data_IF_629362068623
#
_entry.id   IF_629362068623
#
_cell.length_a   1.000
_cell.length_b   1.000
_cell.length_c   1.000
_cell.angle_alpha   90.00
_cell.angle_beta   90.00
_cell.angle_gamma   90.00
#
_symmetry.space_group_name_H-M   'P 1'
#
loop_
_entity.id
_entity.type
_entity.pdbx_description
1 polymer ?
#
# COMPACT_ATOMS: atom_id res chain seq x y z
N UNK A 1 -37.45 9.66 -7.08
CA UNK A 1 -37.49 9.09 -7.90
C UNK A 1 -36.50 9.82 -9.01
N UNK A 2 -35.06 9.30 -9.18
CA UNK A 2 -34.38 10.10 -10.25
C UNK A 2 -35.16 10.51 -11.56
N UNK A 3 -35.11 11.06 -12.32
CA UNK A 3 -35.14 11.18 -13.93
C UNK A 3 -34.17 10.66 -14.62
N UNK A 4 -34.84 10.68 -15.78
CA UNK A 4 -33.51 9.73 -16.48
C UNK A 4 -32.62 11.00 -16.82
N UNK A 5 -32.55 12.15 -16.92
CA UNK A 5 -32.03 13.47 -17.43
C UNK A 5 -31.07 13.55 -16.25
N UNK A 6 -31.50 12.88 -14.79
CA UNK A 6 -30.58 13.28 -13.30
C UNK A 6 -29.54 12.02 -13.13
N UNK A 7 -30.03 10.68 -13.80
CA UNK A 7 -29.27 9.66 -14.09
C UNK A 7 -27.70 9.95 -15.10
N UNK A 8 -28.37 10.72 -16.06
CA UNK A 8 -27.01 11.04 -17.27
C UNK A 8 -26.50 11.72 -16.48
N UNK A 9 -26.93 13.05 -15.94
CA UNK A 9 -25.73 13.86 -15.37
C UNK A 9 -25.15 12.98 -14.29
N UNK A 10 -25.77 13.00 -13.58
CA UNK A 10 -24.96 12.16 -12.20
C UNK A 10 -23.92 10.57 -12.95
N UNK A 11 -24.11 10.29 -13.87
CA UNK A 11 -22.85 9.23 -14.71
C UNK A 11 -22.07 10.18 -15.38
N UNK A 12 -22.50 11.43 -16.11
CA UNK A 12 -21.31 12.19 -16.57
C UNK A 12 -19.81 12.97 -15.42
N UNK A 13 -20.86 13.24 -14.23
CA UNK A 13 -20.10 13.74 -13.52
C UNK A 13 -19.57 12.72 -12.55
N UNK A 14 -19.43 11.24 -12.63
CA UNK A 14 -18.98 10.54 -12.01
C UNK A 14 -17.86 9.82 -12.72
N UNK A 15 -18.00 10.50 -14.19
CA UNK A 15 -16.97 9.83 -15.32
C UNK A 15 -15.73 10.91 -15.08
N UNK A 16 -16.28 12.41 -14.89
CA UNK A 16 -15.11 13.39 -14.80
C UNK A 16 -14.45 13.29 -13.93
N UNK A 17 -15.21 13.26 -12.42
CA UNK A 17 -14.61 12.72 -11.08
C UNK A 17 -13.39 11.45 -11.31
N UNK A 18 -13.80 10.60 -12.21
CA UNK A 18 -12.82 9.10 -12.01
C UNK A 18 -11.47 9.81 -12.77
N UNK A 19 -12.20 10.29 -14.05
CA UNK A 19 -10.48 10.63 -14.61
C UNK A 19 -9.68 11.77 -14.36
N UNK A 20 -10.14 12.61 -13.12
CA UNK A 20 -9.93 13.63 -12.39
C UNK A 20 -9.09 12.56 -11.01
N UNK A 21 -8.95 11.56 -10.70
CA UNK A 21 -8.80 11.28 -9.67
C UNK A 21 -7.63 10.50 -10.34
N UNK A 22 -7.61 9.26 -11.37
CA UNK A 22 -6.83 8.77 -12.44
C UNK A 22 -5.54 9.64 -12.70
N UNK A 23 -5.64 10.94 -13.17
CA UNK A 23 -4.86 12.21 -13.08
C UNK A 23 -4.10 12.50 -12.44
N UNK A 24 -4.71 12.39 -11.13
CA UNK A 24 -4.18 12.65 -9.99
C UNK A 24 -2.94 11.35 -9.02
N UNK A 25 -3.25 10.41 -9.58
CA UNK A 25 -2.96 9.12 -8.71
C UNK A 25 -1.62 9.21 -9.72
N UNK A 26 -1.45 9.70 -11.02
CA UNK A 26 -0.83 9.41 -11.98
C UNK A 26 0.53 10.29 -11.58
N UNK A 27 0.06 11.56 -11.10
CA UNK A 27 0.68 12.99 -10.56
C UNK A 27 1.40 12.24 -9.21
N UNK A 28 1.06 11.66 -8.24
CA UNK A 28 1.35 11.38 -6.93
C UNK A 28 2.56 10.28 -7.31
N UNK A 29 2.29 9.04 -7.89
CA UNK A 29 2.84 8.05 -8.44
C UNK A 29 4.49 8.85 -9.11
N UNK A 30 4.11 9.49 -9.94
CA UNK A 30 5.54 10.05 -10.31
C UNK A 30 6.31 11.09 -9.05
N UNK A 31 5.26 11.69 -8.60
CA UNK A 31 5.94 12.23 -7.18
C UNK A 31 6.93 11.66 -6.76
N UNK A 32 5.86 10.38 -6.23
CA UNK A 32 6.41 9.52 -5.43
C UNK A 32 8.15 9.11 -5.66
N UNK A 33 7.95 8.55 -6.80
CA UNK A 33 8.99 7.81 -7.31
C UNK A 33 10.34 8.92 -7.09
N UNK A 34 10.13 9.82 -7.96
CA UNK A 34 11.09 10.83 -7.47
C UNK A 34 11.15 11.61 -6.11
N UNK A 35 10.56 11.47 -5.19
CA UNK A 35 11.08 11.66 -3.89
C UNK A 35 11.69 10.51 -3.32
N UNK A 36 11.57 9.14 -4.03
CA UNK A 36 12.06 8.27 -3.47
C UNK A 36 13.66 8.02 -3.88
N UNK A 37 13.92 8.41 -5.01
CA UNK A 37 15.02 8.87 -5.19
C UNK A 37 15.88 9.49 -4.82
N UNK A 38 15.56 10.83 -4.57
CA UNK A 38 15.71 11.79 -3.51
C UNK A 38 15.84 11.41 -2.38
N UNK A 39 15.26 10.27 -1.53
CA UNK A 39 15.47 10.16 -0.37
C UNK A 39 16.53 8.94 -0.20
N UNK A 40 16.66 8.56 -1.13
CA UNK A 40 17.85 7.05 -1.78
C UNK A 40 19.28 8.09 -0.90
N UNK A 41 19.40 9.25 -2.39
CA UNK A 41 20.56 9.63 -2.36
C UNK A 41 21.07 10.71 -0.72
N UNK A 42 19.94 11.29 -0.28
CA UNK A 42 19.88 11.92 0.53
C UNK A 42 20.20 11.04 2.28
N UNK A 43 19.61 10.22 2.27
CA UNK A 43 20.48 8.52 3.05
C UNK A 43 21.58 8.09 2.72
N UNK A 44 22.01 7.94 1.46
CA UNK A 44 23.88 7.78 1.19
C UNK A 44 24.42 9.10 1.80
N UNK A 45 24.35 10.16 1.49
CA UNK A 45 25.21 11.37 1.56
C UNK A 45 25.14 11.45 3.59
N UNK A 46 23.94 11.65 3.81
CA UNK A 46 23.95 11.87 5.44
C UNK A 46 24.47 10.38 6.10
N UNK A 47 24.45 9.75 5.70
CA UNK A 47 25.28 7.93 6.32
C UNK A 47 26.89 8.20 6.10
N UNK A 48 27.07 8.89 4.98
CA UNK A 48 28.70 9.12 4.83
C UNK A 48 29.39 10.03 5.55
N UNK A 49 28.40 11.33 5.47
CA UNK A 49 28.82 12.07 6.67
C UNK A 49 29.21 12.22 7.56
N UNK A 50 28.30 11.68 8.20
CA UNK A 50 27.18 11.09 9.70
C UNK A 50 26.89 12.06 10.12
N UNK A 51 25.55 12.78 9.27
CA UNK A 51 24.39 13.55 9.50
C UNK A 51 23.30 12.95 9.82
N UNK A 52 23.16 13.63 11.20
CA UNK A 52 21.94 12.65 11.85
C UNK A 52 20.56 13.79 11.52
N UNK A 53 20.69 14.59 11.34
CA UNK A 53 20.25 15.90 11.00
C UNK A 53 20.59 17.29 10.78
N UNK A 54 19.34 17.61 9.15
CA UNK A 54 19.38 19.05 8.43
C UNK A 54 18.54 20.28 9.03
N UNK A 55 18.87 21.22 9.60
CA UNK A 55 18.13 22.11 9.65
C UNK A 55 17.45 22.91 8.67
N UNK A 56 16.47 23.14 8.28
CA UNK A 56 15.36 23.90 7.24
C UNK A 56 14.60 24.58 7.60
N UNK A 57 13.94 25.39 7.13
CA UNK A 57 13.09 26.48 7.32
C UNK A 57 11.69 25.78 7.54
N UNK A 58 11.15 26.22 8.68
CA UNK A 58 10.41 25.71 9.55
C UNK A 58 10.38 24.03 10.06
N UNK A 59 11.76 23.80 10.05
CA UNK A 59 12.01 22.14 11.01
C UNK A 59 13.40 21.91 10.45
N UNK A 60 13.27 20.26 10.18
CA UNK A 60 14.85 19.66 9.95
C UNK A 60 13.90 18.38 9.66
N UNK A 61 15.40 18.01 8.98
CA UNK A 61 15.63 16.71 8.30
C UNK A 61 16.01 15.98 8.90
N UNK A 62 15.70 14.60 9.45
CA UNK A 62 15.93 13.83 10.43
C UNK A 62 16.71 12.65 9.81
N UNK A 63 18.14 12.22 9.64
CA UNK A 63 18.19 10.96 9.22
C UNK A 63 17.97 9.69 11.03
N UNK A 64 16.53 8.20 10.21
CA UNK A 64 16.28 7.91 11.28
C UNK A 64 16.48 6.14 10.65
N UNK A 65 17.08 5.25 11.52
CA UNK A 65 16.45 4.02 11.38
C UNK A 65 15.13 3.65 11.88
N UNK A 66 14.07 3.10 11.28
CA UNK A 66 13.30 2.26 11.96
C UNK A 66 13.35 1.10 11.61
N UNK A 67 12.47 -0.02 12.34
CA UNK A 67 12.68 -1.61 12.45
C UNK A 67 10.85 -2.06 12.50
N UNK A 68 11.05 -2.18 11.05
CA UNK A 68 9.93 -2.83 10.78
C UNK A 68 9.57 -4.05 10.57
N UNK A 69 8.34 -4.70 11.47
CA UNK A 69 7.93 -6.15 10.98
C UNK A 69 7.25 -6.20 9.73
N UNK A 70 7.84 -7.15 9.04
CA UNK A 70 7.34 -7.71 7.54
C UNK A 70 6.02 -7.93 7.86
N UNK A 71 4.81 -7.21 6.97
CA UNK A 71 3.48 -8.18 7.56
C UNK A 71 3.87 -9.93 7.31
N UNK A 72 2.26 -10.24 7.90
CA UNK A 72 1.96 -11.77 8.03
C UNK A 72 1.27 -12.16 6.83
N UNK A 73 1.41 -13.01 6.16
CA UNK A 73 1.16 -13.59 5.11
C UNK A 73 1.34 -14.91 5.25
N UNK A 74 0.21 -15.92 4.22
CA UNK A 74 0.52 -17.60 4.42
C UNK A 74 1.44 -17.88 4.35
N UNK A 75 2.48 -17.48 3.45
CA UNK A 75 4.21 -17.97 3.30
C UNK A 75 4.75 -17.57 4.49
N UNK A 76 4.28 -16.24 5.36
CA UNK A 76 5.31 -15.81 6.81
C UNK A 76 4.96 -16.41 7.50
N UNK A 77 3.80 -16.78 7.61
CA UNK A 77 3.29 -17.49 8.89
C UNK A 77 3.39 -19.05 8.59
N UNK A 78 3.40 -19.55 7.41
CA UNK A 78 3.79 -21.01 7.09
C UNK A 78 5.21 -21.51 7.91
N UNK A 79 6.64 -20.36 7.55
CA UNK A 79 7.59 -20.23 7.76
C UNK A 79 8.24 -20.47 9.04
N UNK A 80 6.71 -19.74 10.27
CA UNK A 80 7.05 -18.92 11.13
C UNK A 80 6.97 -19.99 12.19
N UNK A 81 5.78 -20.95 11.91
CA UNK A 81 5.01 -22.34 12.43
C UNK A 81 6.06 -23.45 12.01
N UNK A 82 6.46 -23.48 11.31
CA UNK A 82 7.60 -24.49 10.81
C UNK A 82 8.46 -24.62 11.78
N UNK A 83 8.99 -23.42 11.92
CA UNK A 83 9.97 -23.16 12.84
C UNK A 83 9.85 -23.63 14.25
N UNK A 84 8.58 -23.47 14.71
CA UNK A 84 8.16 -23.57 15.62
C UNK A 84 8.14 -24.71 16.21
N UNK A 85 7.36 -25.49 15.27
CA UNK A 85 6.95 -27.15 15.33
C UNK A 85 8.16 -27.92 14.77
N UNK A 86 9.26 -27.32 14.66
CA UNK A 86 11.28 -27.89 13.97
C UNK A 86 10.26 -29.07 13.11
N UNK A 87 9.66 -30.18 13.63
CA UNK A 87 9.53 -31.18 12.73
C UNK A 87 7.91 -31.86 12.37
N UNK A 88 7.36 -30.98 12.66
CA UNK A 88 6.17 -31.28 11.78
C UNK A 88 5.41 -30.21 11.36
N UNK A 89 5.77 -30.51 10.23
CA UNK A 89 5.57 -29.50 8.95
C UNK A 89 3.83 -30.05 8.55
N UNK A 90 3.23 -30.77 9.01
CA UNK A 90 1.89 -30.94 8.46
C UNK A 90 1.13 -30.48 9.28
N UNK A 91 1.42 -30.16 10.82
CA UNK A 91 0.82 -29.28 11.81
C UNK A 91 1.03 -28.17 11.48
N UNK A 92 2.02 -27.43 11.11
CA UNK A 92 1.89 -25.98 10.42
C UNK A 92 1.81 -25.71 9.43
N UNK A 93 1.11 -26.69 8.36
CA UNK A 93 0.44 -26.61 6.89
C UNK A 93 -1.34 -26.84 7.77
N UNK A 94 -1.33 -27.32 8.77
CA UNK A 94 -3.07 -27.38 9.17
C UNK A 94 -3.13 -26.03 9.74
N UNK A 95 -2.21 -25.34 10.41
CA UNK A 95 -2.59 -23.87 11.42
C UNK A 95 -2.75 -23.06 10.46
N UNK A 96 -1.69 -23.04 9.59
CA UNK A 96 -1.63 -21.79 8.18
C UNK A 96 -2.82 -22.02 7.68
N UNK A 97 -3.53 -23.00 7.02
CA UNK A 97 -4.53 -23.30 6.60
C UNK A 97 -5.92 -22.62 6.75
N UNK A 98 -6.04 -23.05 8.44
CA UNK A 98 -7.31 -22.78 9.14
C UNK A 98 -6.71 -21.02 9.69
N UNK A 99 -5.80 -20.12 9.45
CA UNK A 99 -5.87 -19.07 9.85
C UNK A 99 -5.99 -18.16 8.70
N UNK A 100 -5.56 -18.94 7.69
CA UNK A 100 -6.44 -17.83 6.40
C UNK A 100 -7.38 -18.12 5.96
N UNK A 101 -8.13 -19.26 6.21
CA UNK A 101 -9.40 -19.73 6.16
C UNK A 101 -10.37 -19.12 6.67
N UNK A 102 -9.90 -18.67 8.11
CA UNK A 102 -10.67 -18.27 9.04
C UNK A 102 -11.07 -16.79 8.96
N UNK A 103 -10.12 -16.14 7.97
CA UNK A 103 -10.53 -14.49 8.12
C UNK A 103 -11.89 -14.24 7.71
N UNK A 104 -12.35 -13.21 8.04
CA UNK A 104 -14.03 -12.49 7.51
C UNK A 104 -14.06 -12.44 6.26
N UNK A 105 -15.10 -12.57 5.35
CA UNK A 105 -15.37 -11.72 3.56
C UNK A 105 -16.12 -10.67 4.20
N UNK A 106 -15.73 -9.50 3.20
CA UNK A 106 -16.74 -8.23 3.21
C UNK A 106 -16.86 -8.20 2.06
N UNK A 107 -18.31 -8.03 1.79
CA UNK A 107 -18.82 -7.26 0.41
C UNK A 107 -19.26 -6.39 0.01
N UNK A 108 -18.18 -6.08 -0.65
CA UNK A 108 -18.58 -4.32 -0.97
C UNK A 108 -19.23 -3.97 -2.42
N UNK A 109 -20.19 -3.49 -2.33
CA UNK A 109 -20.86 -2.99 -3.31
C UNK A 109 -19.97 -2.24 -3.90
N UNK A 110 -19.45 -1.80 -5.06
CA UNK A 110 -19.11 -1.10 -6.46
C UNK A 110 -19.54 -0.59 -7.63
N UNK A 111 -19.51 0.18 -7.96
CA UNK A 111 -19.60 0.52 -9.54
C UNK A 111 -18.23 0.72 -10.18
N UNK A 112 -18.28 -0.17 -11.53
CA UNK A 112 -17.13 -0.36 -11.94
C UNK A 112 -17.48 0.07 -13.38
N UNK A 113 -16.26 0.75 -14.13
CA UNK A 113 -16.17 0.83 -15.32
C UNK A 113 -15.64 0.00 -16.46
N UNK A 114 -16.41 0.11 -17.35
CA UNK A 114 -15.95 -0.34 -18.16
C UNK A 114 -15.19 -0.24 -19.63
N UNK A 115 -14.18 -0.26 -19.51
CA UNK A 115 -13.49 0.42 -20.65
C UNK A 115 -13.19 -0.52 -22.07
N UNK A 116 -14.38 0.19 -23.50
CA UNK A 116 -13.63 -0.73 -24.73
C UNK A 116 -12.38 -0.28 -25.42
N UNK A 117 -11.78 -1.32 -25.43
CA UNK A 117 -10.09 -1.38 -26.28
C UNK A 117 -10.77 -1.54 -27.69
#
# INVERSE_FOLDING_TARGET
METKEQLVTNIKEWIKIDNEIAQLKSEIKERNNKKKTLTENLVTVMKSNSIDCFDINGGALVYKKNKVKKQINGKTLLSALQNYYKNDVKIAEEITKHVMDSREEQIKEIIKRKIDK
#
